data_IF_325840024584
#
_entry.id   IF_325840024584
#
_cell.length_a   1.000
_cell.length_b   1.000
_cell.length_c   1.000
_cell.angle_alpha   90.00
_cell.angle_beta   90.00
_cell.angle_gamma   90.00
#
_symmetry.space_group_name_H-M   'P 1'
#
loop_
_entity.id
_entity.type
_entity.pdbx_description
1 polymer ?
#
# COMPACT_ATOMS: atom_id res chain seq x y z
N UNK A 1 -11.50 -14.34 -12.50
CA UNK A 1 -10.50 -14.30 -13.81
C UNK A 1 -10.21 -12.58 -13.44
N UNK A 2 -9.30 -12.68 -12.98
CA UNK A 2 -7.83 -11.13 -12.40
C UNK A 2 -7.30 -11.81 -10.98
N UNK A 3 -6.46 -12.32 -11.44
CA UNK A 3 -5.26 -12.54 -10.39
C UNK A 3 -4.53 -11.57 -10.17
N UNK A 4 -4.66 -11.16 -8.84
CA UNK A 4 -3.75 -10.08 -8.28
C UNK A 4 -2.29 -10.54 -8.47
N UNK A 5 -1.87 -10.62 -10.20
CA UNK A 5 -0.51 -10.37 -10.13
C UNK A 5 0.47 -9.56 -9.72
N UNK A 6 -0.04 -8.31 -9.13
CA UNK A 6 0.74 -7.45 -8.35
C UNK A 6 1.33 -8.15 -6.71
N UNK A 7 0.75 -8.38 -6.09
CA UNK A 7 0.45 -8.17 -4.89
C UNK A 7 2.12 -9.22 -4.40
N UNK A 8 1.89 -10.71 -5.55
CA UNK A 8 3.15 -11.54 -5.58
C UNK A 8 4.19 -11.42 -5.22
N UNK A 9 5.03 -9.78 -6.02
CA UNK A 9 6.18 -9.49 -6.07
C UNK A 9 6.54 -8.96 -4.37
N UNK A 10 6.06 -8.14 -3.79
CA UNK A 10 5.72 -7.81 -2.63
C UNK A 10 5.91 -8.66 -1.56
N UNK A 11 5.13 -9.60 -1.59
CA UNK A 11 4.99 -10.47 -0.17
C UNK A 11 6.20 -11.34 -0.05
N UNK A 12 7.03 -11.34 -0.64
CA UNK A 12 7.93 -12.20 -0.26
C UNK A 12 9.32 -11.66 0.51
N UNK A 13 9.19 -10.36 -0.02
CA UNK A 13 10.25 -8.85 0.70
C UNK A 13 9.65 -8.55 1.77
N UNK A 14 8.63 -8.15 1.65
CA UNK A 14 8.23 -7.22 2.85
C UNK A 14 7.58 -8.12 4.05
N UNK A 15 7.63 -9.65 3.94
CA UNK A 15 7.72 -10.80 5.19
C UNK A 15 8.80 -10.66 5.99
N UNK A 16 9.87 -9.78 5.51
CA UNK A 16 11.06 -9.25 6.21
C UNK A 16 10.71 -8.03 7.41
N UNK A 17 9.50 -6.96 6.99
CA UNK A 17 9.11 -5.93 7.90
C UNK A 17 7.92 -5.96 8.71
N UNK A 18 7.88 -6.39 9.93
CA UNK A 18 6.45 -7.02 10.36
C UNK A 18 5.46 -5.38 10.73
N UNK A 19 6.61 -4.59 10.72
CA UNK A 19 5.72 -3.34 10.96
C UNK A 19 5.28 -2.65 9.62
N UNK A 20 5.99 -2.72 8.63
CA UNK A 20 5.14 -2.48 7.10
C UNK A 20 4.43 -3.24 6.78
N UNK A 21 4.20 -4.55 7.26
CA UNK A 21 3.17 -5.47 6.47
C UNK A 21 1.55 -5.28 7.64
N UNK A 22 2.02 -4.28 8.62
CA UNK A 22 1.04 -4.23 9.80
C UNK A 22 0.38 -2.78 9.20
N UNK A 23 1.17 -2.32 8.78
CA UNK A 23 0.45 -0.89 8.18
C UNK A 23 -0.14 -0.58 6.62
N UNK A 24 0.17 -2.15 6.09
CA UNK A 24 -0.49 -2.42 4.75
C UNK A 24 -1.45 -3.15 5.07
N UNK A 25 -1.62 -4.00 5.90
CA UNK A 25 -2.66 -4.82 6.50
C UNK A 25 -4.05 -4.17 6.94
N UNK A 26 -3.43 -2.96 7.67
CA UNK A 26 -4.75 -2.38 8.49
C UNK A 26 -4.91 -1.30 7.49
N UNK A 27 -4.32 -0.53 6.56
CA UNK A 27 -5.00 0.70 5.26
C UNK A 27 -5.69 -0.26 4.38
N UNK A 28 -5.42 -1.64 4.11
CA UNK A 28 -6.28 -2.53 3.02
C UNK A 28 -7.87 -3.29 3.88
N UNK A 29 -7.65 -3.52 5.33
CA UNK A 29 -8.89 -3.64 6.44
C UNK A 29 -9.87 -2.31 6.35
N UNK A 30 -9.24 -1.09 6.29
CA UNK A 30 -10.22 -0.04 6.33
C UNK A 30 -10.23 0.53 5.11
N UNK A 31 -9.85 0.35 3.92
CA UNK A 31 -10.64 -0.06 2.81
C UNK A 31 -11.54 -1.13 2.34
N UNK A 32 -12.04 -2.43 3.07
CA UNK A 32 -12.36 -3.35 2.45
C UNK A 32 -13.97 -2.90 3.50
N UNK A 33 -13.49 -2.34 4.35
CA UNK A 33 -15.04 -1.51 5.38
C UNK A 33 -15.46 -0.30 5.26
N UNK A 34 -14.97 0.36 4.32
CA UNK A 34 -15.13 1.44 3.80
C UNK A 34 -16.45 1.22 2.53
N UNK A 35 -17.68 2.05 3.21
CA UNK A 35 -19.06 2.04 2.90
C UNK A 35 -19.36 3.26 2.39
N UNK A 36 -18.65 4.37 2.32
CA UNK A 36 -19.03 5.93 1.41
C UNK A 36 -17.76 6.30 0.54
N UNK A 37 -18.04 7.24 -0.28
CA UNK A 37 -17.18 7.48 -0.64
C UNK A 37 -16.08 8.93 -0.01
N UNK A 38 -17.09 9.26 1.26
CA UNK A 38 -16.16 9.95 2.16
C UNK A 38 -14.80 9.02 3.23
N UNK A 39 -15.23 7.97 3.42
CA UNK A 39 -14.47 6.85 3.56
C UNK A 39 -13.28 6.46 2.74
N UNK A 40 -12.98 6.08 1.42
CA UNK A 40 -12.23 6.15 0.86
C UNK A 40 -11.72 7.00 0.47
N UNK A 41 -12.08 8.36 0.78
CA UNK A 41 -11.79 9.42 0.35
C UNK A 41 -10.64 10.12 1.96
N UNK A 42 -11.15 9.45 2.93
CA UNK A 42 -10.07 9.60 4.42
C UNK A 42 -9.06 8.57 3.45
N UNK A 43 -9.06 7.36 3.74
CA UNK A 43 -8.27 6.32 2.88
C UNK A 43 -7.22 7.12 2.08
N UNK A 44 -7.65 7.14 0.98
CA UNK A 44 -7.12 7.83 0.27
C UNK A 44 -5.71 8.92 0.75
N UNK A 45 -6.17 9.94 1.76
CA UNK A 45 -5.50 11.22 2.63
C UNK A 45 -4.01 10.19 3.08
N UNK A 46 -4.93 9.25 3.73
CA UNK A 46 -3.64 8.71 4.59
C UNK A 46 -2.33 7.71 3.80
N UNK A 47 -2.83 6.86 2.35
CA UNK A 47 -2.29 6.27 1.86
C UNK A 47 -1.08 7.22 1.02
N UNK A 48 -1.95 9.22 0.58
CA UNK A 48 -1.23 9.73 -0.16
C UNK A 48 -0.07 10.02 0.66
N UNK A 49 -0.44 10.47 2.21
CA UNK A 49 0.51 10.96 3.23
C UNK A 49 1.90 9.94 3.32
N UNK A 50 1.35 8.31 3.59
CA UNK A 50 2.48 7.41 3.33
C UNK A 50 3.04 7.38 2.28
N UNK A 51 2.52 7.45 1.07
CA UNK A 51 3.70 7.76 -0.02
C UNK A 51 4.61 8.90 0.15
N UNK A 52 4.15 10.04 0.12
CA UNK A 52 5.19 11.12 0.94
C UNK A 52 6.45 10.85 1.35
N UNK A 53 5.68 10.58 2.55
CA UNK A 53 6.49 10.09 3.61
C UNK A 53 7.76 9.43 2.80
N UNK A 54 7.60 7.95 2.36
CA UNK A 54 8.34 6.99 1.94
C UNK A 54 8.94 7.70 0.94
N UNK A 55 8.73 8.22 -0.34
CA UNK A 55 9.46 8.83 -1.29
C UNK A 55 10.66 10.14 -0.78
N UNK A 56 10.43 10.70 0.27
CA UNK A 56 11.49 11.64 1.34
C UNK A 56 12.53 10.45 2.16
N UNK A 57 12.03 9.77 2.55
CA UNK A 57 13.08 8.98 2.97
C UNK A 57 13.83 8.10 1.92
N UNK A 58 12.86 7.70 0.63
CA UNK A 58 13.64 6.87 -0.51
C UNK A 58 14.89 8.15 -0.79
N UNK A 59 14.95 9.63 -1.14
CA UNK A 59 14.84 10.20 -1.82
C UNK A 59 16.66 10.22 -0.52
N UNK A 60 16.33 10.17 0.70
CA UNK A 60 17.65 10.30 1.65
C UNK A 60 18.20 9.72 1.40
N UNK A 61 17.87 8.48 1.60
CA UNK A 61 18.39 7.13 1.50
C UNK A 61 19.22 7.55 0.06
N UNK A 62 19.01 7.85 -1.18
CA UNK A 62 19.89 7.67 -2.29
C UNK A 62 20.92 8.88 -1.99
N UNK A 63 20.57 9.69 -1.38
CA UNK A 63 21.63 10.88 -0.99
C UNK A 63 22.40 10.99 -0.63
N UNK A 64 22.32 9.80 0.49
CA UNK A 64 23.27 9.12 1.71
C UNK A 64 24.61 7.76 1.04
N UNK A 65 24.21 7.56 -0.43
CA UNK A 65 24.38 6.27 -0.70
C UNK A 65 23.79 5.09 0.13
N UNK A 66 22.83 4.86 0.78
CA UNK A 66 22.35 4.01 1.26
C UNK A 66 21.67 3.47 0.61
N UNK A 67 21.94 2.13 -0.22
CA UNK A 67 21.00 1.79 -1.24
C UNK A 67 19.91 0.74 -0.63
N UNK A 68 20.71 0.41 0.13
CA UNK A 68 19.59 -1.47 0.62
C UNK A 68 18.60 -0.07 1.90
N UNK A 69 18.47 0.39 2.38
CA UNK A 69 17.63 1.06 2.93
C UNK A 69 16.82 1.57 1.38
N UNK A 70 17.29 2.06 0.48
CA UNK A 70 16.60 2.74 -0.51
C UNK A 70 16.27 2.05 -1.13
N UNK A 71 16.24 0.66 -0.87
CA UNK A 71 15.47 -0.83 -1.86
C UNK A 71 14.54 -0.79 -1.05
N UNK A 72 14.97 -1.18 0.06
CA UNK A 72 13.34 -1.23 0.83
C UNK A 72 12.11 -0.06 1.16
N UNK A 73 12.59 1.27 1.01
CA UNK A 73 11.62 2.07 0.96
C UNK A 73 10.91 2.33 -0.78
N UNK A 74 11.68 1.27 -1.74
CA UNK A 74 11.46 1.14 -3.48
C UNK A 74 10.38 0.10 -2.74
N UNK A 75 10.26 -1.09 -2.05
CA UNK A 75 9.12 -2.19 -2.00
C UNK A 75 7.81 -1.28 -1.07
N UNK A 76 8.26 -0.47 -0.02
CA UNK A 76 7.39 0.47 -0.17
C UNK A 76 6.40 1.04 -0.29
N UNK A 77 6.82 1.57 -1.51
CA UNK A 77 6.08 2.58 -2.38
C UNK A 77 5.28 1.50 -3.20
N UNK A 78 5.89 0.47 -3.50
CA UNK A 78 4.91 -0.55 -4.26
C UNK A 78 4.03 -0.85 -3.57
N UNK A 79 3.81 -1.27 -2.55
CA UNK A 79 2.74 -1.54 -1.94
C UNK A 79 1.64 -0.05 -1.63
N UNK A 80 1.95 1.06 -1.66
CA UNK A 80 0.94 2.37 -1.62
C UNK A 80 0.83 2.17 -2.62
N UNK A 81 1.73 2.35 -3.84
CA UNK A 81 0.64 2.58 -4.80
C UNK A 81 -0.29 1.43 -5.07
N UNK A 82 -0.08 0.09 -4.99
CA UNK A 82 -0.76 -0.98 -5.09
C UNK A 82 -2.23 -1.04 -3.87
N UNK A 83 -2.20 0.02 -2.96
CA UNK A 83 -2.98 0.09 -2.39
C UNK A 83 -3.61 1.57 -3.29
N UNK A 84 -3.48 2.57 -3.21
CA UNK A 84 -3.89 3.53 -4.36
C UNK A 84 -4.40 2.36 -5.30
N UNK A 85 -4.46 2.14 -6.16
CA UNK A 85 -5.05 1.14 -7.17
C UNK A 85 -6.42 1.16 -6.78
N UNK A 86 -6.12 0.26 -5.91
CA UNK A 86 -7.30 -0.45 -5.40
C UNK A 86 -8.43 0.68 -4.43
N UNK A 87 -8.30 1.68 -4.11
CA UNK A 87 -8.85 2.99 -3.93
C UNK A 87 -9.64 3.35 -5.14
N UNK A 88 -9.11 3.80 -6.12
CA UNK A 88 -9.19 4.05 -7.69
C UNK A 88 -10.42 2.88 -8.12
N UNK A 89 -9.86 1.76 -7.86
CA UNK A 89 -11.12 0.65 -8.49
C UNK A 89 -12.02 0.51 -7.11
N UNK A 90 -12.44 0.99 -5.99
CA UNK A 90 -13.09 0.86 -5.28
C UNK A 90 -14.77 1.43 -5.87
N UNK A 91 -15.20 0.69 -5.85
CA UNK A 91 -16.92 1.53 -5.10
C UNK A 91 -18.24 0.73 -4.27
N UNK A 92 -19.28 1.71 -4.17
CA UNK A 92 -19.89 1.63 -3.23
C UNK A 92 -20.79 0.26 -3.75
N UNK A 93 -21.05 -1.26 -2.86
CA UNK A 93 -21.82 -1.77 -3.07
C UNK A 93 -21.21 -2.70 -3.94
N UNK A 94 -19.98 -2.88 -4.19
CA UNK A 94 -18.98 -4.20 -4.32
C UNK A 94 -18.83 -4.81 -3.22
N UNK A 95 -19.56 -5.46 -3.28
CA UNK A 95 -18.82 -6.95 -2.17
C UNK A 95 -17.32 -7.48 -2.61
N UNK A 96 -16.75 -6.87 -2.22
CA UNK A 96 -15.16 -7.83 -2.46
C UNK A 96 -15.29 -9.47 -2.17
N UNK A 97 -15.90 -10.23 -3.22
CA UNK A 97 -15.63 -12.03 -2.88
C UNK A 97 -14.52 -12.41 -2.37
N UNK A 98 -14.08 -12.18 -0.93
CA UNK A 98 -13.06 -12.39 -0.26
C UNK A 98 -13.49 -14.56 -0.47
N UNK A 99 -12.94 -14.54 -1.58
CA UNK A 99 -12.55 -16.66 -1.31
C UNK A 99 -11.58 -16.97 0.01
N UNK A 100 -12.02 -16.82 0.95
CA UNK A 100 -11.39 -18.04 2.60
C UNK A 100 -10.06 -18.77 1.88
#
# INVERSE_FOLDING_TARGET
MLALRGLDVGESESLHDPELLMDVMEVREELEEASTEDDVHRIKLQNDEKMQETIEHLSTSFANEAFDQAKDYMIQLQYWENIRRAIVDWSPGKRLEIHH
#
